data_IF_916042798018
#
_entry.id   IF_916042798018
#
_cell.length_a   1.000
_cell.length_b   1.000
_cell.length_c   1.000
_cell.angle_alpha   90.00
_cell.angle_beta   90.00
_cell.angle_gamma   90.00
#
_symmetry.space_group_name_H-M   'P 1'
#
loop_
_entity.id
_entity.type
_entity.pdbx_description
1 polymer ?
#
# COMPACT_ATOMS: atom_id res chain seq x y z
N UNK A 1 25.23 4.12 -14.80
CA UNK A 1 25.13 3.17 -13.98
C UNK A 1 23.44 2.79 -13.68
N UNK A 2 23.17 1.71 -13.67
CA UNK A 2 21.94 1.83 -14.02
C UNK A 2 21.63 1.35 -12.47
N UNK A 3 19.98 1.61 -11.94
CA UNK A 3 19.42 2.71 -10.95
C UNK A 3 19.74 0.43 -10.20
N UNK A 4 19.44 -0.47 -10.84
CA UNK A 4 19.19 -1.67 -10.14
C UNK A 4 20.90 -2.25 -9.80
N UNK A 5 22.12 -1.93 -9.93
CA UNK A 5 22.83 -2.10 -9.12
C UNK A 5 23.14 -1.53 -7.80
N UNK A 6 22.42 -0.43 -7.53
CA UNK A 6 22.33 0.54 -6.44
C UNK A 6 21.46 0.08 -5.36
N UNK A 7 20.50 -0.43 -5.78
CA UNK A 7 19.06 -0.48 -4.59
C UNK A 7 19.56 -1.43 -4.01
N UNK A 8 19.63 -3.27 -4.55
CA UNK A 8 20.31 -4.06 -3.29
C UNK A 8 21.43 -3.89 -2.50
N UNK A 9 22.46 -2.64 -2.63
CA UNK A 9 23.35 -2.13 -1.61
C UNK A 9 22.75 -1.08 -0.66
N UNK A 10 21.40 -0.61 -0.68
CA UNK A 10 20.47 -0.25 0.09
C UNK A 10 20.35 -1.22 1.15
N UNK A 11 20.46 -0.71 2.68
CA UNK A 11 20.16 -0.98 4.10
C UNK A 11 18.63 -0.61 3.77
N UNK A 12 17.79 -1.50 4.14
CA UNK A 12 16.48 -1.59 4.91
C UNK A 12 16.73 -0.32 5.66
N UNK A 13 15.17 0.46 5.55
CA UNK A 13 15.83 1.59 6.67
C UNK A 13 15.97 2.85 5.58
N UNK A 14 16.78 2.97 4.41
CA UNK A 14 17.21 3.63 3.65
C UNK A 14 16.18 4.43 2.99
N UNK A 15 16.08 5.90 2.74
CA UNK A 15 15.27 6.79 1.86
C UNK A 15 15.64 7.15 1.32
N UNK A 16 15.27 6.93 -0.06
CA UNK A 16 15.63 7.91 -1.51
C UNK A 16 14.01 8.39 -2.48
N UNK A 17 14.49 9.59 -3.19
CA UNK A 17 13.33 9.79 -3.96
C UNK A 17 13.40 8.86 -5.00
N UNK A 18 11.74 8.47 -5.36
CA UNK A 18 11.67 7.12 -6.31
C UNK A 18 11.70 8.18 -7.90
N UNK A 19 10.83 9.09 -7.80
CA UNK A 19 10.68 9.92 -8.64
C UNK A 19 9.40 10.88 -8.25
N UNK A 20 8.30 10.62 -8.33
CA UNK A 20 6.76 11.08 -7.55
C UNK A 20 7.08 11.07 -5.97
N UNK A 21 7.55 10.61 -5.50
CA UNK A 21 7.38 10.31 -4.24
C UNK A 21 9.07 9.86 -3.69
N UNK A 22 8.97 10.43 -2.14
CA UNK A 22 10.26 9.55 -0.95
C UNK A 22 9.85 8.00 -1.02
N UNK A 23 10.60 7.23 -1.08
CA UNK A 23 10.85 5.86 -0.29
C UNK A 23 11.34 4.93 0.49
N UNK A 24 11.24 4.49 1.30
CA UNK A 24 12.19 3.82 2.13
C UNK A 24 11.75 2.12 1.53
N UNK A 25 13.37 1.85 1.46
CA UNK A 25 13.33 0.17 1.72
C UNK A 25 13.17 -0.28 2.88
N UNK A 26 11.89 -1.71 2.29
CA UNK A 26 12.10 -2.70 4.10
C UNK A 26 12.11 -3.60 3.97
N UNK A 27 12.65 -4.14 2.45
CA UNK A 27 13.44 -5.42 2.50
C UNK A 27 13.74 -6.15 1.37
N UNK A 28 15.14 -6.51 1.05
CA UNK A 28 15.48 -7.56 0.14
C UNK A 28 15.22 -8.54 -0.08
N UNK A 29 14.21 -9.48 -0.79
CA UNK A 29 13.77 -10.90 -1.37
C UNK A 29 14.98 -11.59 -1.84
N UNK A 30 15.52 -12.95 -1.59
CA UNK A 30 16.25 -13.88 -2.01
C UNK A 30 15.89 -13.90 -2.90
N UNK A 31 14.57 -13.74 -3.41
CA UNK A 31 14.24 -14.11 -5.24
C UNK A 31 14.12 -12.59 -6.07
N UNK A 32 15.25 -11.77 -5.80
CA UNK A 32 15.46 -10.51 -6.14
C UNK A 32 14.87 -9.28 -6.24
N UNK A 33 14.00 -9.67 -5.40
CA UNK A 33 12.75 -7.96 -5.46
C UNK A 33 13.13 -7.37 -4.15
N UNK A 34 13.03 -6.33 -4.04
CA UNK A 34 12.93 -5.36 -3.37
C UNK A 34 11.66 -4.66 -2.73
N UNK A 35 10.98 -4.62 -1.51
CA UNK A 35 9.92 -4.09 -1.00
C UNK A 35 10.35 -2.46 -0.49
N UNK A 36 9.61 -1.82 -1.95
CA UNK A 36 9.46 -0.10 -1.13
C UNK A 36 7.98 -0.10 -0.40
N UNK A 37 8.26 1.11 0.08
CA UNK A 37 7.00 1.62 1.02
C UNK A 37 7.10 3.51 0.80
N UNK A 38 5.99 4.07 0.40
CA UNK A 38 6.20 5.71 0.54
C UNK A 38 6.83 6.16 1.97
N UNK A 39 7.57 7.16 1.62
CA UNK A 39 8.60 7.33 3.04
C UNK A 39 7.30 8.02 4.04
N UNK A 40 6.53 9.08 3.42
CA UNK A 40 5.13 9.44 4.07
C UNK A 40 4.08 9.24 3.49
N UNK A 41 2.94 9.78 3.87
CA UNK A 41 1.38 9.69 3.55
C UNK A 41 1.37 10.28 2.17
N UNK A 42 0.96 10.22 1.10
CA UNK A 42 1.12 11.01 -0.38
C UNK A 42 -0.16 11.53 -0.45
N UNK A 43 -1.37 11.63 0.16
CA UNK A 43 -2.52 11.91 0.82
C UNK A 43 -3.53 11.72 1.85
N UNK A 44 -4.57 12.50 1.99
CA UNK A 44 -5.58 11.71 3.13
C UNK A 44 -6.60 11.28 2.20
N UNK A 45 -7.36 10.15 2.44
CA UNK A 45 -8.47 9.98 1.18
C UNK A 45 -9.44 8.68 2.40
N UNK A 46 -10.33 8.46 1.39
CA UNK A 46 -11.52 7.52 1.94
C UNK A 46 -10.92 6.28 1.43
N UNK A 47 -11.05 4.85 1.52
CA UNK A 47 -10.78 3.75 1.41
C UNK A 47 -11.47 3.44 0.34
N UNK A 48 -12.78 3.63 0.42
CA UNK A 48 -13.58 3.65 -0.61
C UNK A 48 -14.94 4.11 -0.74
N UNK A 49 -14.98 4.91 -2.00
CA UNK A 49 -16.02 6.01 -2.42
C UNK A 49 -17.18 5.66 -1.70
N UNK A 50 -18.05 6.31 -1.40
CA UNK A 50 -19.28 6.74 -0.86
C UNK A 50 -20.71 6.65 -1.97
N UNK A 51 -21.48 5.83 -1.64
CA UNK A 51 -22.32 4.72 -1.23
C UNK A 51 -21.95 4.04 -2.56
N UNK A 52 -21.05 3.37 -3.06
CA UNK A 52 -21.19 2.36 -4.24
C UNK A 52 -21.19 3.08 -5.30
N UNK A 53 -21.83 4.26 -5.13
CA UNK A 53 -22.23 5.02 -6.71
C UNK A 53 -21.05 5.32 -7.69
N UNK A 54 -20.14 5.18 -7.48
CA UNK A 54 -18.96 5.05 -8.45
C UNK A 54 -18.08 4.14 -8.57
N UNK A 55 -18.81 2.60 -8.39
CA UNK A 55 -17.98 1.46 -8.66
C UNK A 55 -19.40 0.87 -9.47
N UNK A 56 -18.98 0.69 -11.01
CA UNK A 56 -20.59 0.23 -12.16
C UNK A 56 -19.79 -1.39 -11.95
N UNK A 57 -18.65 -1.66 -12.07
CA UNK A 57 -18.12 -2.82 -12.00
C UNK A 57 -18.87 -4.17 -10.90
N UNK A 58 -18.95 -3.64 -10.07
CA UNK A 58 -19.57 -4.48 -8.87
C UNK A 58 -20.27 -3.29 -7.67
N UNK A 59 -21.53 -3.18 -8.08
CA UNK A 59 -22.03 -1.65 -7.09
C UNK A 59 -22.22 -2.87 -5.08
N UNK A 60 -22.44 -4.38 -5.44
CA UNK A 60 -22.53 -4.51 -4.65
C UNK A 60 -21.30 -4.98 -3.36
N UNK A 61 -20.50 -4.73 -3.71
CA UNK A 61 -19.10 -4.84 -3.10
C UNK A 61 -18.99 -4.58 -1.92
N UNK A 62 -18.20 -5.10 -0.87
CA UNK A 62 -18.27 -4.76 0.57
C UNK A 62 -17.45 -3.62 0.60
N UNK A 63 -17.03 -2.25 1.36
CA UNK A 63 -16.50 -1.28 1.69
C UNK A 63 -14.88 -1.47 1.45
N UNK A 64 -15.10 -2.35 2.56
CA UNK A 64 -13.19 -2.96 2.68
C UNK A 64 -12.88 -3.96 2.05
N UNK A 65 -13.55 -4.10 0.63
CA UNK A 65 -12.70 -5.09 -0.52
C UNK A 65 -11.82 -4.24 -1.64
N UNK A 66 -10.61 -4.13 -0.94
CA UNK A 66 -9.75 -3.37 -1.51
C UNK A 66 -10.05 -3.78 -3.23
N UNK A 67 -10.15 -5.03 -3.78
CA UNK A 67 -10.39 -5.04 -5.00
C UNK A 67 -11.50 -4.31 -6.15
N UNK A 68 -11.73 -3.51 -5.16
CA UNK A 68 -13.28 -2.35 -5.98
C UNK A 68 -12.61 -1.32 -5.15
N UNK A 69 -11.96 -0.95 -4.25
CA UNK A 69 -11.62 0.50 -3.95
C UNK A 69 -11.10 1.53 -4.88
N UNK A 70 -11.99 2.87 -4.69
CA UNK A 70 -10.91 3.61 -5.30
C UNK A 70 -9.66 3.84 -5.23
N UNK A 71 -9.29 3.83 -3.99
CA UNK A 71 -7.66 3.45 -3.55
C UNK A 71 -6.83 2.73 -4.26
N UNK A 72 -7.65 1.25 -4.91
CA UNK A 72 -7.02 0.52 -5.78
C UNK A 72 -6.70 1.16 -7.34
N UNK A 73 -7.81 1.44 -7.35
CA UNK A 73 -7.86 2.24 -8.56
C UNK A 73 -6.70 3.17 -9.40
N UNK A 74 -6.89 4.18 -8.18
CA UNK A 74 -6.22 5.47 -7.63
C UNK A 74 -4.86 5.07 -8.42
N UNK A 75 -4.36 4.37 -7.32
CA UNK A 75 -2.66 3.85 -6.98
C UNK A 75 -2.36 3.38 -8.32
N UNK A 76 -2.92 2.34 -9.08
CA UNK A 76 -3.06 1.67 -10.14
C UNK A 76 -3.11 2.14 -11.54
N UNK A 77 -3.70 3.01 -11.83
CA UNK A 77 -3.93 4.32 -12.85
C UNK A 77 -3.02 5.75 -12.77
N UNK A 78 -3.48 6.60 -12.59
CA UNK A 78 -2.57 7.99 -11.96
C UNK A 78 -1.66 7.76 -11.00
N UNK A 79 -1.50 7.13 -10.05
CA UNK A 79 -0.47 7.27 -9.45
C UNK A 79 0.51 6.50 -9.55
N UNK A 80 0.52 5.07 -10.66
CA UNK A 80 1.42 4.36 -11.30
C UNK A 80 1.81 5.53 -12.75
N UNK A 81 1.11 5.97 -12.54
CA UNK A 81 1.41 6.84 -14.39
C UNK A 81 2.23 7.94 -14.17
N UNK A 82 2.53 8.45 -12.44
CA UNK A 82 3.41 9.60 -12.21
C UNK A 82 4.63 9.12 -12.22
N UNK A 83 5.15 8.02 -12.10
CA UNK A 83 6.30 7.33 -12.23
C UNK A 83 6.85 7.80 -13.83
N UNK A 84 6.04 7.56 -14.62
CA UNK A 84 6.69 8.29 -15.90
C UNK A 84 6.60 9.36 -16.29
N UNK A 85 5.71 10.23 -15.25
CA UNK A 85 5.53 11.76 -16.15
C UNK A 85 7.31 12.50 -14.75
N UNK A 86 7.18 12.04 -13.51
CA UNK A 86 8.43 12.45 -12.74
C UNK A 86 9.90 11.97 -12.98
N UNK A 87 10.73 13.31 -12.66
CA UNK A 87 12.11 12.72 -13.06
C UNK A 87 12.67 11.58 -11.29
N UNK A 88 12.83 10.60 -12.28
CA UNK A 88 13.60 9.67 -11.00
C UNK A 88 13.83 8.78 -11.19
N UNK A 89 14.43 7.23 -10.59
CA UNK A 89 15.22 6.21 -11.37
C UNK A 89 14.09 5.30 -11.35
N UNK A 90 12.49 5.02 -10.99
CA UNK A 90 12.00 4.22 -10.90
C UNK A 90 10.78 4.78 -11.84
N UNK A 91 10.48 4.08 -12.42
CA UNK A 91 9.61 3.88 -14.00
C UNK A 91 8.42 3.14 -13.68
N UNK A 92 6.80 3.30 -14.30
CA UNK A 92 6.04 2.69 -14.06
C UNK A 92 6.39 0.66 -14.47
N UNK A 93 7.06 0.92 -15.31
CA UNK A 93 7.40 -0.63 -16.18
C UNK A 93 8.57 -1.08 -15.05
N UNK A 94 9.32 -0.92 -14.14
CA UNK A 94 10.43 -1.54 -13.03
C UNK A 94 9.44 -1.61 -11.98
N UNK A 95 8.11 -1.32 -11.80
CA UNK A 95 7.47 -1.73 -10.31
C UNK A 95 6.74 -2.84 -10.99
N UNK A 96 6.85 -3.99 -10.07
CA UNK A 96 6.42 -4.98 -10.42
C UNK A 96 4.65 -6.20 -9.99
N UNK A 97 4.12 -6.67 -10.79
CA UNK A 97 3.00 -6.98 -10.53
C UNK A 97 3.52 -7.92 -9.30
N UNK A 98 2.79 -8.04 -8.69
CA UNK A 98 3.21 -8.62 -7.06
C UNK A 98 1.19 -9.18 -6.68
N UNK A 99 1.68 -10.57 -5.94
CA UNK A 99 0.35 -10.83 -5.17
C UNK A 99 0.01 -10.24 -3.75
N UNK A 100 -0.73 -9.63 -3.82
CA UNK A 100 -0.78 -8.87 -2.40
C UNK A 100 -2.44 -9.82 -1.65
N UNK A 101 -2.12 -9.82 -0.61
CA UNK A 101 -3.04 -10.76 0.20
C UNK A 101 -4.51 -9.89 0.70
N UNK A 102 -5.26 -10.36 0.62
CA UNK A 102 -6.66 -9.29 1.20
C UNK A 102 -7.35 -10.44 2.33
N UNK A 103 -6.77 -11.40 2.88
CA UNK A 103 -6.81 -11.87 4.33
C UNK A 103 -7.16 -10.91 5.44
N UNK A 104 -8.19 -11.33 6.31
CA UNK A 104 -8.97 -10.32 7.39
C UNK A 104 -7.97 -10.25 8.40
N UNK A 105 -8.23 -9.30 9.56
CA UNK A 105 -7.34 -9.32 10.53
C UNK A 105 -7.38 -10.06 11.24
N UNK A 106 -7.80 -11.19 11.19
CA UNK A 106 -8.28 -12.34 12.32
C UNK A 106 -7.54 -13.81 12.07
N UNK A 107 -6.81 -13.65 10.34
CA UNK A 107 -6.25 -14.85 9.58
C UNK A 107 -7.18 -15.53 8.76
N UNK A 108 -8.75 -14.99 8.51
CA UNK A 108 -9.50 -15.85 7.91
C UNK A 108 -8.84 -15.41 6.19
N UNK A 109 -9.76 -16.45 5.50
CA UNK A 109 -8.96 -15.85 4.07
C UNK A 109 -9.58 -14.43 3.86
N UNK A 110 -10.64 -13.77 3.86
CA UNK A 110 -10.96 -12.50 3.92
C UNK A 110 -11.83 -12.81 2.03
N UNK A 111 -10.80 -11.68 1.41
CA UNK A 111 -11.20 -11.69 -0.26
C UNK A 111 -10.08 -12.49 -1.04
N UNK A 112 -9.36 -12.79 -0.27
CA UNK A 112 -8.51 -13.79 -1.04
C UNK A 112 -6.85 -13.08 -1.36
N UNK A 113 -6.73 -13.03 -2.72
CA UNK A 113 -5.44 -12.51 -2.94
C UNK A 113 -5.89 -11.78 -4.17
N UNK A 114 -4.83 -10.49 -4.35
CA UNK A 114 -5.00 -9.78 -5.46
C UNK A 114 -3.85 -9.76 -6.39
N UNK A 115 -3.76 -9.59 -7.52
CA UNK A 115 -2.56 -9.12 -8.48
C UNK A 115 -2.30 -7.71 -8.77
N UNK A 116 -1.38 -6.98 -8.58
CA UNK A 116 -1.17 -5.48 -8.41
C UNK A 116 0.03 -5.30 -8.01
N UNK A 117 0.33 -3.55 -9.09
CA UNK A 117 1.59 -2.91 -8.54
C UNK A 117 2.00 -2.57 -7.80
N UNK A 118 0.77 -1.50 -7.24
CA UNK A 118 0.93 -0.76 -6.24
C UNK A 118 -0.30 -1.17 -5.42
N UNK A 119 0.08 -1.77 -4.34
CA UNK A 119 -1.05 -1.34 -3.06
C UNK A 119 -0.53 -1.06 -1.77
N UNK A 120 -1.08 -1.31 -0.34
CA UNK A 120 -1.37 -0.78 0.90
C UNK A 120 -0.61 -1.90 1.55
N UNK A 121 0.28 -1.95 2.69
CA UNK A 121 0.72 -3.20 3.14
C UNK A 121 -0.30 -3.58 4.19
N UNK A 122 -0.14 -5.21 4.11
CA UNK A 122 -1.14 -5.97 5.09
C UNK A 122 -0.71 -5.70 5.81
N UNK A 123 -2.17 -6.18 6.99
CA UNK A 123 -1.72 -5.97 8.85
C UNK A 123 -0.27 -6.84 9.18
N UNK A 124 -0.36 -8.19 8.62
CA UNK A 124 1.11 -8.69 8.88
C UNK A 124 2.35 -8.40 8.29
N UNK A 125 2.61 -6.96 7.27
CA UNK A 125 3.64 -6.85 6.95
C UNK A 125 3.94 -5.88 7.31
N UNK A 126 2.72 -5.16 7.89
CA UNK A 126 3.08 -3.82 9.01
C UNK A 126 3.88 -4.49 10.03
N UNK A 127 3.04 -5.08 10.83
CA UNK A 127 3.21 -6.10 12.34
C UNK A 127 5.15 -6.64 11.88
N UNK A 128 5.48 -7.61 11.06
CA UNK A 128 6.81 -7.18 10.75
C UNK A 128 7.65 -6.50 10.73
N UNK A 129 7.26 -5.33 10.18
CA UNK A 129 8.14 -4.03 9.64
C UNK A 129 8.28 -3.10 10.79
N UNK A 130 7.29 -2.84 11.68
CA UNK A 130 7.12 -2.09 12.68
C UNK A 130 7.81 -2.76 14.11
N UNK A 131 8.08 -3.82 13.67
CA UNK A 131 9.08 -4.55 14.63
C UNK A 131 10.55 -4.21 14.79
N UNK A 132 10.93 -3.77 13.52
CA UNK A 132 11.98 -3.16 12.87
C UNK A 132 12.39 -1.99 12.83
N UNK A 133 11.32 -1.18 13.48
CA UNK A 133 11.38 0.55 13.36
C UNK A 133 11.66 1.42 12.15
N UNK A 134 10.87 0.19 11.03
CA UNK A 134 10.69 0.61 9.85
C UNK A 134 9.74 1.43 9.26
N UNK A 135 8.49 1.64 10.46
CA UNK A 135 7.25 2.28 9.81
C UNK A 135 6.71 3.30 10.62
N UNK A 136 7.42 3.80 11.62
CA UNK A 136 7.19 5.33 12.49
C UNK A 136 7.06 6.01 11.79
N UNK A 137 5.73 6.82 11.88
CA UNK A 137 5.15 8.02 11.18
C UNK A 137 3.88 8.37 11.69
N UNK A 138 4.29 9.85 12.27
CA UNK A 138 3.33 10.53 13.04
C UNK A 138 1.59 11.29 12.35
N UNK A 139 1.29 9.62 11.46
CA UNK A 139 0.16 10.04 10.59
C UNK A 139 -0.77 8.74 11.16
N UNK A 140 -1.93 9.21 10.57
CA UNK A 140 -2.83 7.57 10.52
C UNK A 140 -2.91 7.46 9.19
N UNK A 141 -2.92 5.94 8.89
CA UNK A 141 -2.78 6.01 7.87
C UNK A 141 -3.41 4.17 7.35
N UNK A 142 -3.85 3.74 6.47
CA UNK A 142 -4.91 2.74 5.85
C UNK A 142 -3.59 1.71 5.43
N UNK A 143 -4.10 0.62 5.84
CA UNK A 143 -3.12 -0.56 5.22
C UNK A 143 -4.55 -1.60 4.19
N UNK A 144 -4.37 -2.56 4.02
CA UNK A 144 -4.87 -3.17 2.51
C UNK A 144 -5.99 -4.17 3.59
N UNK A 145 -5.66 -4.66 4.78
CA UNK A 145 -6.49 -5.84 5.25
C UNK A 145 -7.86 -5.18 5.67
N UNK A 146 -9.18 -5.81 5.49
CA UNK A 146 -10.35 -5.50 5.97
C UNK A 146 -10.75 -6.07 7.07
N UNK A 147 -11.55 -5.78 7.75
CA UNK A 147 -12.06 -6.56 8.67
C UNK A 147 -13.45 -7.29 9.25
N UNK A 148 -13.08 -8.60 9.92
CA UNK A 148 -13.28 -9.40 9.79
C UNK A 148 -14.97 -9.43 9.52
N UNK A 149 -15.50 -9.04 10.62
CA UNK A 149 -16.97 -9.06 11.46
C UNK A 149 -18.30 -7.68 10.73
N UNK A 150 -16.89 -7.02 9.76
CA UNK A 150 -17.51 -5.85 9.62
C UNK A 150 -17.19 -5.15 8.28
N UNK A 151 -18.23 -5.47 7.40
CA UNK A 151 -17.67 -5.08 5.73
C UNK A 151 -17.64 -3.67 5.27
N UNK A 152 -17.91 -2.71 5.99
CA UNK A 152 -17.64 -1.72 6.10
C UNK A 152 -16.30 -1.20 6.59
N UNK A 153 -15.43 -1.58 7.30
CA UNK A 153 -14.34 -1.31 8.25
C UNK A 153 -12.89 -1.58 7.50
N UNK A 154 -12.15 -1.22 7.31
CA UNK A 154 -10.79 -1.42 6.90
C UNK A 154 -9.77 -1.03 8.26
N UNK A 155 -8.72 -1.68 7.59
CA UNK A 155 -7.65 -1.42 9.04
C UNK A 155 -6.88 -0.47 9.05
N UNK A 156 -6.66 0.07 9.99
CA UNK A 156 -5.60 1.41 10.02
C UNK A 156 -4.29 1.43 11.08
N UNK A 157 -3.35 2.32 10.92
CA UNK A 157 -2.13 2.29 11.67
C UNK A 157 -2.10 3.93 12.70
N UNK A 158 -2.54 4.03 13.62
CA UNK A 158 -2.36 5.47 14.35
C UNK A 158 -1.42 5.65 14.46
N UNK A 159 -1.17 7.04 15.11
CA UNK A 159 0.38 7.83 15.05
C UNK A 159 1.15 7.00 16.17
N UNK A 160 0.84 6.44 17.38
CA UNK A 160 1.75 5.81 18.24
C UNK A 160 2.03 4.25 17.80
N UNK A 161 1.40 3.93 16.31
CA UNK A 161 1.77 2.67 15.59
C UNK A 161 0.46 1.44 16.04
N UNK A 162 0.30 1.83 17.03
CA UNK A 162 -1.33 0.88 17.73
C UNK A 162 -1.88 0.69 15.48
N UNK A 163 -2.88 -0.15 15.81
CA UNK A 163 -3.38 -1.30 15.19
C UNK A 163 -5.17 -0.38 15.69
N UNK A 164 -5.82 0.03 14.33
CA UNK A 164 -7.13 -0.03 14.45
C UNK A 164 -7.86 0.40 13.27
N UNK A 165 -9.29 0.42 13.37
CA UNK A 165 -10.09 0.32 12.14
C UNK A 165 -11.13 1.32 12.32
N UNK A 166 -11.59 1.78 10.94
CA UNK A 166 -12.54 2.48 10.61
C UNK A 166 -13.37 2.61 9.81
N UNK A 167 -14.64 3.21 9.23
CA UNK A 167 -14.99 2.88 8.32
C UNK A 167 -14.73 3.40 6.53
N UNK A 168 -14.95 2.13 6.26
CA UNK A 168 -14.00 3.01 4.40
C UNK A 168 -14.33 4.19 4.25
N UNK A 169 -15.64 4.41 3.97
CA UNK A 169 -16.13 5.41 3.34
C UNK A 169 -16.06 6.54 4.71
N UNK A 170 -15.89 6.50 5.21
CA UNK A 170 -15.86 7.94 6.08
C UNK A 170 -14.86 8.29 6.52
N UNK A 171 -13.65 7.56 6.96
CA UNK A 171 -12.28 7.91 7.16
C UNK A 171 -11.22 8.68 6.64
N UNK A 172 -10.92 9.64 6.77
CA UNK A 172 -9.95 10.09 5.80
C UNK A 172 -8.57 10.23 6.44
N UNK A 173 -7.88 9.16 5.98
CA UNK A 173 -6.54 8.51 6.55
C UNK A 173 -5.62 8.44 5.48
N UNK A 174 -4.41 9.33 6.03
CA UNK A 174 -3.18 8.96 5.09
C UNK A 174 -3.13 7.35 4.25
N UNK A 175 -2.85 7.87 3.01
CA UNK A 175 -2.67 6.40 1.81
C UNK A 175 -0.68 6.43 1.83
N UNK A 176 -0.24 5.39 2.13
CA UNK A 176 0.89 4.93 2.21
C UNK A 176 1.36 4.35 1.43
N UNK A 177 1.61 4.05 -0.08
CA UNK A 177 1.71 2.79 -1.24
C UNK A 177 2.82 2.31 -0.86
N UNK A 178 3.18 0.87 -0.98
CA UNK A 178 3.86 0.01 -1.11
C UNK A 178 3.84 -0.31 -2.89
N UNK A 179 4.90 -1.13 -2.71
CA UNK A 179 5.06 -1.94 -4.34
C UNK A 179 6.67 -2.52 -4.43
N UNK A 180 6.95 -3.80 -4.83
CA UNK A 180 8.05 -4.16 -5.20
C UNK A 180 8.49 -4.05 -6.87
N UNK A 181 9.76 -3.60 -6.65
CA UNK A 181 10.87 -3.49 -7.95
C UNK A 181 12.01 -4.75 -7.94
N UNK A 182 12.53 -5.16 -8.78
CA UNK A 182 14.14 -5.38 -8.96
C UNK A 182 15.58 -4.77 -8.17
N UNK A 183 15.66 -6.11 -7.80
CA UNK A 183 16.75 -4.97 -6.75
C UNK A 183 18.10 -4.96 -7.55
#
# INVERSE_FOLDING_TARGET
MTVRAKLKDLAPGTVFNAGPIDVRVLEHFTDGRTLLIADTCIADRHFADQPFKTRPEKPAANPNDWRFSNLNRELNTEFLAAFDQAEGPIRSKDILTADWSLADHEGGEGYGTIQAKIALLTQTMYEKYADQDLLELDDWWWLITPYASYASYARLVYTDGSLYYDDAYYGHYGVRPAFFVES
#
